data_IF_129634035661
#
_entry.id   IF_129634035661
#
_cell.length_a   1.000
_cell.length_b   1.000
_cell.length_c   1.000
_cell.angle_alpha   90.00
_cell.angle_beta   90.00
_cell.angle_gamma   90.00
#
_symmetry.space_group_name_H-M   'P 1'
#
loop_
_entity.id
_entity.type
_entity.pdbx_description
1 polymer ?
#
# COMPACT_ATOMS: atom_id res chain seq x y z
N UNK A 1 -17.34 2.06 -30.66
CA UNK A 1 -17.61 3.17 -29.64
C UNK A 1 -16.31 3.74 -28.78
N UNK A 2 -16.01 2.06 -27.72
CA UNK A 2 -15.09 2.32 -27.47
C UNK A 2 -13.48 3.43 -27.60
N UNK A 3 -13.34 2.51 -28.96
CA UNK A 3 -12.04 2.91 -29.69
C UNK A 3 -12.17 4.41 -30.18
N UNK A 4 -13.17 4.72 -30.73
CA UNK A 4 -13.20 6.49 -30.89
C UNK A 4 -13.49 6.96 -29.69
N UNK A 5 -13.80 6.80 -28.47
CA UNK A 5 -13.63 7.29 -27.16
C UNK A 5 -11.99 7.84 -27.07
N UNK A 6 -11.18 6.35 -26.84
CA UNK A 6 -9.99 6.83 -26.47
C UNK A 6 -8.72 7.61 -27.59
N UNK A 7 -9.52 7.15 -28.83
CA UNK A 7 -8.64 8.29 -29.90
C UNK A 7 -8.84 9.91 -29.43
N UNK A 8 -10.18 9.99 -28.93
CA UNK A 8 -10.14 11.20 -29.01
C UNK A 8 -10.54 11.67 -27.03
N UNK A 9 -9.94 11.09 -26.66
CA UNK A 9 -9.41 11.75 -25.20
C UNK A 9 -11.48 12.23 -24.36
N UNK A 10 -12.36 10.91 -25.06
CA UNK A 10 -13.14 11.05 -24.56
C UNK A 10 -13.76 10.31 -23.28
N UNK A 11 -14.27 11.23 -22.02
CA UNK A 11 -14.19 10.33 -20.65
C UNK A 11 -15.19 9.20 -21.09
N UNK A 12 -15.47 8.26 -20.52
CA UNK A 12 -15.82 6.59 -20.30
C UNK A 12 -17.14 6.59 -19.59
N UNK A 13 -17.74 5.79 -20.04
CA UNK A 13 -18.93 5.71 -18.46
C UNK A 13 -18.77 4.59 -17.98
N UNK A 14 -19.74 4.45 -16.81
CA UNK A 14 -19.62 2.99 -16.28
C UNK A 14 -19.53 2.13 -16.82
N UNK A 15 -20.89 1.79 -17.71
CA UNK A 15 -20.85 0.97 -18.59
C UNK A 15 -20.30 0.51 -19.48
N UNK A 16 -19.25 1.61 -20.41
CA UNK A 16 -17.92 1.11 -20.94
C UNK A 16 -16.81 0.60 -19.98
N UNK A 17 -16.83 0.99 -18.95
CA UNK A 17 -15.36 0.39 -17.77
C UNK A 17 -15.38 -1.08 -17.45
N UNK A 18 -17.00 -1.33 -17.18
CA UNK A 18 -17.47 -2.45 -17.05
C UNK A 18 -17.18 -3.21 -17.88
N UNK A 19 -17.63 -2.83 -19.01
CA UNK A 19 -17.90 -3.80 -20.31
C UNK A 19 -16.41 -4.35 -20.33
N UNK A 20 -15.22 -3.41 -20.11
CA UNK A 20 -13.98 -3.67 -20.39
C UNK A 20 -12.82 -4.42 -19.73
N UNK A 21 -13.61 -3.94 -18.65
CA UNK A 21 -13.31 -5.24 -17.35
C UNK A 21 -14.20 -6.43 -17.07
N UNK A 22 -14.89 -6.89 -17.96
CA UNK A 22 -15.89 -7.84 -17.90
C UNK A 22 -14.99 -9.26 -17.63
N UNK A 23 -13.84 -9.15 -18.67
CA UNK A 23 -12.89 -10.41 -18.94
C UNK A 23 -12.75 -11.00 -17.41
N UNK A 24 -11.86 -9.76 -16.95
CA UNK A 24 -10.87 -10.27 -15.89
C UNK A 24 -11.92 -10.40 -14.50
N UNK A 25 -13.02 -9.71 -14.21
CA UNK A 25 -14.20 -9.76 -13.37
C UNK A 25 -14.62 -11.19 -13.48
N UNK A 26 -14.73 -11.73 -14.51
CA UNK A 26 -15.18 -13.33 -14.71
C UNK A 26 -14.49 -13.94 -14.35
N UNK A 27 -12.92 -13.71 -14.82
CA UNK A 27 -12.31 -14.69 -14.73
C UNK A 27 -10.67 -13.91 -14.41
N UNK A 28 -11.04 -13.59 -13.26
CA UNK A 28 -9.53 -12.58 -12.55
C UNK A 28 -8.49 -13.86 -12.37
N UNK A 29 -7.45 -12.72 -12.84
CA UNK A 29 -6.01 -13.17 -13.10
C UNK A 29 -5.21 -13.88 -12.11
N UNK A 30 -5.57 -15.17 -11.60
CA UNK A 30 -5.24 -15.74 -10.37
C UNK A 30 -4.93 -16.82 -10.84
N UNK A 31 -3.53 -17.52 -10.01
CA UNK A 31 -3.46 -19.15 -10.11
C UNK A 31 -4.54 -19.62 -10.06
N UNK A 32 -4.63 -21.00 -10.41
CA UNK A 32 -5.97 -22.17 -10.36
C UNK A 32 -6.42 -22.05 -8.32
N UNK A 33 -5.48 -22.67 -7.41
CA UNK A 33 -5.14 -23.04 -6.11
C UNK A 33 -5.87 -21.91 -5.61
N UNK A 34 -5.68 -20.51 -5.93
CA UNK A 34 -5.68 -19.24 -5.43
C UNK A 34 -7.37 -19.15 -5.43
N UNK A 35 -7.88 -18.85 -6.95
CA UNK A 35 -9.14 -19.31 -7.06
C UNK A 35 -10.12 -19.90 -6.09
N UNK A 36 -9.48 -21.06 -6.43
CA UNK A 36 -10.32 -22.13 -4.94
C UNK A 36 -10.46 -21.81 -3.92
N UNK A 37 -9.42 -21.54 -3.38
CA UNK A 37 -9.39 -21.35 -1.88
C UNK A 37 -10.27 -19.64 -2.18
N UNK A 38 -10.08 -18.77 -2.95
CA UNK A 38 -10.76 -17.49 -2.52
C UNK A 38 -12.23 -17.85 -2.83
N UNK A 39 -12.87 -18.24 -3.91
CA UNK A 39 -14.32 -19.15 -4.16
C UNK A 39 -14.55 -19.62 -2.99
N UNK A 40 -14.02 -20.55 -1.93
CA UNK A 40 -14.10 -21.43 -0.93
C UNK A 40 -14.54 -20.28 0.09
N UNK A 41 -13.48 -19.51 0.69
CA UNK A 41 -13.65 -17.92 1.33
C UNK A 41 -14.90 -17.63 1.69
N UNK A 42 -16.14 -17.91 2.59
CA UNK A 42 -16.95 -17.42 2.78
C UNK A 42 -17.33 -17.18 4.16
N UNK A 43 -17.88 -15.93 4.24
CA UNK A 43 -17.73 -14.42 5.42
C UNK A 43 -19.14 -15.12 5.85
N UNK A 44 -19.42 -14.51 7.49
CA UNK A 44 -20.44 -14.82 8.23
C UNK A 44 -21.35 -14.58 7.55
N UNK A 45 -21.55 -13.34 6.33
CA UNK A 45 -23.09 -13.24 5.23
C UNK A 45 -23.12 -14.77 4.49
N UNK A 46 -22.57 -15.75 4.15
CA UNK A 46 -22.66 -16.45 2.92
C UNK A 46 -21.54 -15.94 1.37
N UNK A 47 -21.16 -14.71 1.67
CA UNK A 47 -20.68 -14.54 0.66
C UNK A 47 -19.59 -14.38 0.04
N UNK A 48 -18.84 -15.30 -0.95
CA UNK A 48 -16.87 -15.51 -1.29
C UNK A 48 -16.57 -14.51 -1.19
N UNK A 49 -15.21 -14.39 -0.99
CA UNK A 49 -14.46 -13.44 -1.24
C UNK A 49 -14.38 -13.02 -2.76
N UNK A 50 -14.46 -13.43 -3.56
CA UNK A 50 -14.13 -13.36 -4.83
C UNK A 50 -15.41 -12.53 -5.12
N UNK A 51 -16.91 -12.75 -4.88
CA UNK A 51 -18.19 -11.83 -4.88
C UNK A 51 -18.04 -10.84 -4.69
N UNK A 52 -17.47 -10.92 -3.01
CA UNK A 52 -16.68 -9.53 -2.22
C UNK A 52 -16.14 -8.46 -3.12
N UNK A 53 -14.95 -9.17 -3.89
CA UNK A 53 -14.17 -8.26 -4.26
C UNK A 53 -14.45 -7.91 -5.63
N UNK A 54 -15.27 -8.56 -6.50
CA UNK A 54 -16.45 -8.06 -7.85
C UNK A 54 -16.88 -6.87 -7.59
N UNK A 55 -17.78 -6.74 -6.37
CA UNK A 55 -18.66 -5.65 -5.67
C UNK A 55 -17.79 -4.32 -5.57
N UNK A 56 -16.42 -4.89 -5.11
CA UNK A 56 -15.87 -3.88 -4.41
C UNK A 56 -15.07 -3.19 -5.73
N UNK A 57 -15.07 -3.82 -6.55
CA UNK A 57 -13.84 -3.52 -7.79
C UNK A 57 -14.85 -2.61 -8.82
N UNK A 58 -15.93 -3.43 -8.60
CA UNK A 58 -17.39 -2.40 -10.08
C UNK A 58 -17.35 -0.64 -9.05
N UNK A 59 -17.77 -0.88 -7.29
CA UNK A 59 -17.24 0.43 -7.17
C UNK A 59 -16.50 1.71 -7.42
N UNK A 60 -15.40 0.78 -7.59
CA UNK A 60 -14.01 1.64 -8.42
C UNK A 60 -14.18 1.92 -9.70
N UNK A 61 -14.72 1.02 -10.28
CA UNK A 61 -14.98 1.54 -12.33
C UNK A 61 -15.95 2.64 -12.03
N UNK A 62 -17.39 2.70 -11.24
CA UNK A 62 -18.06 3.40 -11.24
C UNK A 62 -17.17 5.16 -10.30
N UNK A 63 -16.69 5.04 -9.73
CA UNK A 63 -15.40 6.12 -9.03
C UNK A 63 -14.65 7.00 -10.68
N UNK A 64 -14.00 5.72 -11.22
CA UNK A 64 -13.45 6.41 -12.20
C UNK A 64 -14.62 6.90 -13.25
N UNK A 65 -15.19 6.25 -13.44
CA UNK A 65 -16.44 6.81 -14.75
C UNK A 65 -17.32 8.58 -14.21
N UNK A 66 -17.07 8.66 -12.73
CA UNK A 66 -18.01 9.58 -12.59
C UNK A 66 -16.80 10.99 -12.40
N UNK A 67 -15.99 10.70 -13.34
CA UNK A 67 -14.77 11.40 -13.15
C UNK A 67 -15.08 12.44 -15.06
N UNK A 68 -15.30 13.42 -15.00
CA UNK A 68 -15.60 14.72 -15.74
C UNK A 68 -14.91 14.39 -17.05
N UNK A 69 -13.79 14.36 -17.40
CA UNK A 69 -12.92 14.30 -18.02
C UNK A 69 -11.67 13.00 -18.10
N UNK A 70 -11.61 12.89 -19.29
CA UNK A 70 -10.53 11.61 -19.53
C UNK A 70 -9.48 12.03 -18.59
N UNK A 71 -8.58 12.88 -18.09
CA UNK A 71 -7.25 13.03 -17.58
C UNK A 71 -7.77 12.79 -15.93
N UNK A 72 -8.98 13.21 -15.52
CA UNK A 72 -9.43 12.61 -13.99
C UNK A 72 -9.53 11.76 -14.50
N UNK A 73 -10.49 10.66 -14.95
CA UNK A 73 -10.37 9.00 -14.89
C UNK A 73 -9.16 8.55 -14.97
N UNK A 74 -8.21 9.28 -15.60
CA UNK A 74 -6.84 8.19 -15.45
C UNK A 74 -6.21 8.61 -14.30
N UNK A 75 -5.99 10.12 -14.00
CA UNK A 75 -5.62 10.12 -12.26
C UNK A 75 -6.83 9.39 -11.41
N UNK A 76 -7.54 9.46 -11.27
CA UNK A 76 -8.61 8.36 -10.53
C UNK A 76 -8.17 6.93 -10.61
N UNK A 77 -7.78 6.65 -11.78
CA UNK A 77 -7.38 5.17 -11.99
C UNK A 77 -6.21 4.85 -11.00
N UNK A 78 -5.03 5.63 -11.39
CA UNK A 78 -3.81 5.60 -10.93
C UNK A 78 -3.85 5.83 -9.38
N UNK A 79 -4.69 6.57 -8.51
CA UNK A 79 -5.06 7.03 -7.69
C UNK A 79 -5.56 5.05 -6.64
N UNK A 80 -6.47 4.92 -7.14
CA UNK A 80 -6.73 3.68 -7.21
C UNK A 80 -5.63 2.51 -7.16
N UNK A 81 -4.97 2.34 -8.17
CA UNK A 81 -3.66 1.48 -8.66
C UNK A 81 -2.78 1.61 -7.06
N UNK A 82 -2.42 2.97 -6.87
CA UNK A 82 -1.64 3.05 -6.17
C UNK A 82 -2.26 2.44 -4.21
N UNK A 83 -3.36 2.58 -4.25
CA UNK A 83 -4.16 2.58 -2.93
C UNK A 83 -3.86 0.79 -3.04
N UNK A 84 -4.29 -0.51 -4.28
CA UNK A 84 -4.29 -1.44 -3.67
C UNK A 84 -2.71 -1.80 -4.08
N UNK A 85 -1.90 -1.29 -4.74
CA UNK A 85 -0.96 -1.11 -4.61
C UNK A 85 0.25 -1.30 -2.71
N UNK A 86 -0.17 -0.26 -2.25
CA UNK A 86 -0.31 -0.21 -0.51
C UNK A 86 -0.27 -1.10 -0.05
N UNK A 87 -1.69 -1.59 -0.02
CA UNK A 87 -2.31 -2.67 0.16
C UNK A 87 -1.57 -3.96 0.28
N UNK A 88 -0.86 -4.01 -1.15
CA UNK A 88 -0.13 -5.25 -1.18
C UNK A 88 0.89 -5.18 -0.10
N UNK A 89 1.91 -3.75 -0.36
CA UNK A 89 3.13 -3.53 0.73
C UNK A 89 2.78 -3.89 1.73
N UNK A 90 1.69 -3.23 2.53
CA UNK A 90 1.79 -3.71 3.86
C UNK A 90 1.72 -4.99 4.18
N UNK A 91 1.02 -5.98 3.61
CA UNK A 91 0.68 -7.71 3.25
C UNK A 91 2.34 -7.98 3.34
N UNK A 92 2.85 -7.81 2.19
CA UNK A 92 4.34 -7.88 2.39
C UNK A 92 5.37 -7.90 2.96
N UNK A 93 5.46 -6.66 3.69
CA UNK A 93 6.30 -6.15 5.30
C UNK A 93 6.10 -6.50 6.28
N UNK A 94 4.49 -7.41 6.20
CA UNK A 94 3.94 -7.26 7.76
C UNK A 94 3.54 -9.35 7.68
N UNK A 95 3.72 -9.82 6.57
CA UNK A 95 3.64 -11.45 6.03
C UNK A 95 4.29 -12.27 7.15
N UNK A 96 5.34 -12.33 7.47
CA UNK A 96 6.13 -12.87 8.47
C UNK A 96 6.30 -12.43 10.11
N UNK A 97 5.51 -11.57 10.20
CA UNK A 97 5.39 -11.11 11.86
C UNK A 97 3.88 -11.83 12.12
N UNK A 98 4.18 -11.71 13.33
CA UNK A 98 2.92 -12.86 14.16
C UNK A 98 1.98 -11.95 14.51
N UNK A 99 2.85 -11.17 15.59
CA UNK A 99 2.59 -10.40 16.82
C UNK A 99 1.75 -9.07 16.67
N UNK A 100 0.51 -8.83 16.45
CA UNK A 100 -0.57 -7.67 16.28
C UNK A 100 0.05 -5.98 16.70
N UNK A 101 1.38 -6.15 17.93
CA UNK A 101 1.40 -5.46 18.25
C UNK A 101 2.51 -4.37 18.03
N UNK A 102 3.43 -5.47 16.86
CA UNK A 102 4.17 -4.51 15.87
C UNK A 102 3.42 -3.94 14.68
N UNK A 103 2.77 -3.84 13.88
CA UNK A 103 2.02 -3.63 12.36
C UNK A 103 0.67 -3.23 13.04
N UNK A 104 0.00 -3.57 14.05
CA UNK A 104 -1.54 -3.27 14.48
C UNK A 104 -2.00 -1.62 14.15
N UNK A 105 -1.31 -0.99 14.46
CA UNK A 105 -1.62 0.23 14.16
C UNK A 105 -1.53 0.95 12.32
N UNK A 106 -0.56 0.10 11.43
CA UNK A 106 -0.96 0.19 10.14
C UNK A 106 -2.67 0.18 10.13
N UNK A 107 -3.15 -0.82 10.15
CA UNK A 107 -4.24 -1.26 10.16
C UNK A 107 -5.83 -0.44 11.13
N UNK A 108 -5.41 0.06 12.02
CA UNK A 108 -6.23 0.30 13.79
C UNK A 108 -7.59 1.21 12.99
N UNK A 109 -7.26 1.85 12.15
CA UNK A 109 -8.09 2.82 11.71
C UNK A 109 -8.96 2.18 10.45
N UNK A 110 -9.11 1.10 10.23
CA UNK A 110 -9.93 0.94 8.57
C UNK A 110 -10.87 0.13 9.28
N UNK A 111 -11.85 0.90 9.22
CA UNK A 111 -13.13 0.01 9.94
C UNK A 111 -13.66 -1.60 9.28
N UNK A 112 -12.75 -2.37 8.21
CA UNK A 112 -12.53 -3.77 8.08
C UNK A 112 -11.76 -4.15 9.53
N UNK A 113 -10.64 -3.70 9.89
CA UNK A 113 -10.50 -4.37 11.11
C UNK A 113 -11.01 -3.96 12.60
N UNK A 114 -11.43 -3.04 12.62
CA UNK A 114 -12.29 -2.55 13.62
C UNK A 114 -13.35 -3.38 14.11
N UNK A 115 -13.78 -4.23 13.09
CA UNK A 115 -15.12 -5.24 13.36
C UNK A 115 -14.68 -5.93 13.98
N UNK A 116 -13.30 -6.41 14.03
CA UNK A 116 -13.02 -8.02 14.09
C UNK A 116 -11.78 -7.43 15.78
N UNK A 117 -11.88 -8.68 16.33
CA UNK A 117 -10.75 -8.55 17.52
C UNK A 117 -9.13 -9.01 16.91
N UNK A 118 -8.16 -8.42 17.57
CA UNK A 118 -6.86 -8.46 16.71
C UNK A 118 -6.55 -9.72 16.26
N UNK A 119 -6.52 -10.76 17.26
CA UNK A 119 -6.62 -12.53 16.67
C UNK A 119 -6.75 -12.99 15.46
N UNK A 120 -8.04 -11.95 15.03
CA UNK A 120 -8.37 -12.00 13.35
C UNK A 120 -8.12 -11.62 12.66
N UNK A 121 -7.21 -10.30 12.79
CA UNK A 121 -6.36 -9.21 11.92
C UNK A 121 -5.88 -9.80 10.70
N UNK A 122 -4.71 -10.65 11.35
CA UNK A 122 -3.88 -11.75 10.70
C UNK A 122 -4.47 -11.76 9.36
N UNK A 123 -5.62 -12.77 9.20
CA UNK A 123 -6.45 -13.22 8.07
C UNK A 123 -7.20 -12.28 7.65
N UNK A 124 -7.90 -11.66 8.10
CA UNK A 124 -8.33 -10.14 7.51
C UNK A 124 -7.57 -9.61 6.63
N UNK A 125 -6.13 -9.26 7.14
CA UNK A 125 -5.22 -8.72 6.25
C UNK A 125 -4.59 -9.26 4.91
N UNK A 126 -4.43 -11.17 5.16
CA UNK A 126 -4.79 -11.40 3.96
C UNK A 126 -5.94 -11.42 2.93
N UNK A 127 -6.68 -11.50 3.72
CA UNK A 127 -8.29 -11.45 2.71
C UNK A 127 -8.34 -10.10 2.07
N UNK A 128 -7.80 -9.29 2.90
CA UNK A 128 -7.75 -7.58 2.13
C UNK A 128 -6.09 -7.70 1.43
N UNK A 129 -5.61 -8.05 1.33
CA UNK A 129 -4.12 -8.66 0.36
C UNK A 129 -4.42 -9.23 -1.12
N UNK A 130 -5.95 -10.46 -0.91
CA UNK A 130 -5.81 -11.45 -2.01
C UNK A 130 -6.82 -10.06 -3.10
N UNK A 131 -7.84 -9.05 -2.26
CA UNK A 131 -8.92 -8.26 -2.50
C UNK A 131 -7.90 -7.27 -3.67
N UNK A 132 -6.92 -6.90 -2.89
CA UNK A 132 -5.70 -5.94 -3.52
C UNK A 132 -5.14 -6.32 -4.66
N UNK A 133 -4.58 -7.46 -4.75
CA UNK A 133 -3.36 -7.99 -5.54
C UNK A 133 -4.56 -8.27 -7.04
N UNK A 134 -5.78 -8.44 -6.82
CA UNK A 134 -7.03 -8.75 -7.89
C UNK A 134 -7.52 -7.69 -8.41
N UNK A 135 -7.37 -6.50 -7.93
CA UNK A 135 -7.81 -5.14 -8.10
C UNK A 135 -6.90 -4.25 -8.71
N UNK A 136 -5.59 -4.50 -8.40
CA UNK A 136 -4.33 -3.52 -8.96
C UNK A 136 -3.85 -3.83 -10.12
N UNK A 137 -4.18 -5.95 -10.10
CA UNK A 137 -3.69 -5.96 -12.07
C UNK A 137 -4.74 -5.87 -12.63
N UNK A 138 -6.19 -5.99 -12.57
CA UNK A 138 -6.95 -5.72 -13.37
C UNK A 138 -7.29 -4.46 -13.73
N UNK A 139 -6.93 -3.25 -13.01
CA UNK A 139 -6.70 -1.72 -12.47
C UNK A 139 -5.78 -1.35 -13.75
N UNK A 140 -4.76 -2.04 -13.73
CA UNK A 140 -3.39 -2.08 -14.79
C UNK A 140 -3.68 -2.71 -16.03
N UNK A 141 -4.05 -3.22 -15.57
CA UNK A 141 -4.45 -3.67 -17.29
C UNK A 141 -5.69 -3.12 -18.18
N UNK A 142 -6.56 -2.39 -17.29
CA UNK A 142 -7.42 -1.70 -17.66
C UNK A 142 -6.75 -0.10 -18.10
N UNK A 143 -5.39 0.05 -17.56
CA UNK A 143 -4.94 1.04 -17.62
C UNK A 143 -3.97 0.88 -18.95
N UNK A 144 -3.36 -0.40 -19.12
CA UNK A 144 -2.52 -0.09 -20.22
C UNK A 144 -3.98 -0.35 -21.84
N UNK A 145 -5.21 -1.08 -21.54
CA UNK A 145 -5.69 -1.27 -22.72
C UNK A 145 -6.42 0.38 -22.92
N UNK A 146 -6.85 1.22 -21.78
CA UNK A 146 -7.67 2.82 -22.07
C UNK A 146 -6.56 3.89 -22.13
N UNK A 147 -5.15 3.82 -21.22
CA UNK A 147 -4.89 4.97 -20.81
C UNK A 147 -3.04 4.58 -21.39
N UNK A 148 -2.64 3.72 -22.63
CA UNK A 148 -1.37 3.31 -23.08
C UNK A 148 -0.64 3.48 -21.37
N UNK A 149 -0.30 2.68 -20.80
CA UNK A 149 0.19 2.72 -19.78
C UNK A 149 1.45 2.32 -20.17
N UNK A 150 2.41 2.96 -20.20
CA UNK A 150 4.00 2.44 -20.78
C UNK A 150 4.64 2.07 -19.75
N UNK A 151 5.98 0.63 -19.98
CA UNK A 151 6.58 0.44 -18.88
C UNK A 151 7.59 1.88 -17.96
N UNK A 152 7.46 2.90 -18.25
CA UNK A 152 7.93 3.98 -17.71
C UNK A 152 6.68 4.73 -16.65
N UNK A 153 5.39 4.12 -16.99
CA UNK A 153 4.81 4.62 -15.88
C UNK A 153 4.34 3.71 -14.79
N UNK A 154 4.97 2.02 -15.73
CA UNK A 154 4.91 0.65 -14.60
C UNK A 154 6.53 1.34 -13.38
N UNK A 155 7.54 1.41 -14.07
CA UNK A 155 8.58 1.95 -13.16
C UNK A 155 8.12 3.07 -12.13
N UNK A 156 7.54 4.46 -12.59
CA UNK A 156 6.73 5.03 -11.51
C UNK A 156 6.36 4.35 -10.27
N UNK A 157 5.22 3.70 -10.71
CA UNK A 157 4.49 2.71 -9.53
C UNK A 157 5.19 1.78 -8.84
N UNK A 158 6.32 0.80 -9.14
CA UNK A 158 7.61 0.77 -8.77
C UNK A 158 8.56 1.13 -7.62
N UNK A 159 8.77 2.85 -8.16
CA UNK A 159 8.93 3.49 -7.53
C UNK A 159 8.51 3.87 -6.13
N UNK A 160 6.94 4.36 -6.09
CA UNK A 160 6.40 5.12 -4.96
C UNK A 160 6.75 3.18 -4.53
N UNK A 161 5.92 2.16 -4.53
CA UNK A 161 6.03 0.88 -3.94
C UNK A 161 7.33 0.53 -2.96
N UNK A 162 8.10 0.91 -3.75
CA UNK A 162 9.30 0.45 -3.21
C UNK A 162 9.62 1.50 -1.84
N UNK A 163 9.57 2.90 -2.25
CA UNK A 163 10.21 3.54 -1.47
C UNK A 163 8.76 3.50 -0.11
N UNK A 164 7.67 3.37 -0.49
CA UNK A 164 7.21 2.69 0.66
C UNK A 164 7.42 1.62 2.23
N UNK A 165 7.91 0.75 1.05
CA UNK A 165 8.48 -0.52 1.45
C UNK A 165 9.43 -0.11 2.81
N UNK A 166 10.09 0.77 2.54
CA UNK A 166 11.40 1.08 2.77
C UNK A 166 11.26 2.14 3.91
N UNK A 167 10.07 2.78 4.47
CA UNK A 167 9.09 3.70 5.78
C UNK A 167 8.34 2.41 6.17
N UNK A 168 8.05 1.35 6.04
CA UNK A 168 6.98 0.38 6.79
C UNK A 168 8.41 -0.25 7.29
N UNK A 169 9.37 -0.66 6.46
CA UNK A 169 10.33 -1.45 7.16
C UNK A 169 10.90 -0.74 8.51
N UNK A 170 11.57 0.33 8.02
CA UNK A 170 12.14 1.00 9.19
C UNK A 170 11.31 0.77 10.51
N UNK A 171 9.78 1.44 10.31
CA UNK A 171 8.74 0.91 11.32
C UNK A 171 8.52 0.01 11.77
N UNK A 172 8.49 -0.71 11.28
CA UNK A 172 8.14 -2.28 12.00
C UNK A 172 9.85 -2.95 12.38
N UNK A 173 10.93 -2.90 12.17
CA UNK A 173 11.78 -3.15 12.34
C UNK A 173 12.17 -2.27 14.15
N UNK A 174 11.54 -1.64 14.09
CA UNK A 174 11.64 -0.74 15.34
C UNK A 174 10.54 -1.43 16.29
N UNK A 175 9.07 -1.24 15.79
CA UNK A 175 8.71 -2.07 16.41
C UNK A 175 8.70 -3.51 17.17
N UNK A 176 9.52 -4.36 16.15
CA UNK A 176 9.64 -5.71 16.40
C UNK A 176 10.95 -5.38 17.63
N UNK A 177 11.93 -4.59 17.45
CA UNK A 177 13.09 -4.62 18.63
C UNK A 177 12.29 -4.68 19.87
N UNK A 178 10.91 -3.61 20.14
CA UNK A 178 10.18 -2.90 21.73
C UNK A 178 9.97 -4.72 21.61
N UNK A 179 9.13 -4.82 20.68
CA UNK A 179 8.44 -6.31 20.96
C UNK A 179 9.08 -7.16 21.77
N UNK A 180 10.47 -7.27 21.33
CA UNK A 180 11.44 -8.21 21.52
C UNK A 180 11.79 -8.64 23.10
N UNK A 181 12.27 -6.68 23.28
CA UNK A 181 12.48 -6.51 24.34
C UNK A 181 11.44 -6.73 25.56
N UNK A 182 10.13 -6.36 25.60
CA UNK A 182 9.41 -6.54 26.46
C UNK A 182 8.53 -8.02 26.93
N UNK A 183 9.19 -8.80 25.92
CA UNK A 183 8.93 -10.46 26.00
C UNK A 183 9.98 -10.62 26.66
N UNK A 184 11.42 -10.12 26.68
CA UNK A 184 12.77 -10.38 27.14
C UNK A 184 12.60 -10.15 28.62
N UNK A 185 11.41 -8.90 29.08
CA UNK A 185 11.47 -8.03 30.10
C UNK A 185 12.32 -7.03 30.39
N UNK A 186 12.83 -7.00 29.58
CA UNK A 186 13.72 -5.82 29.66
C UNK A 186 13.18 -4.38 29.59
N UNK A 187 12.06 -3.82 30.38
CA UNK A 187 10.79 -3.05 30.36
C UNK A 187 12.23 -1.37 30.46
N UNK A 188 13.10 -1.27 30.45
CA UNK A 188 13.62 -0.23 30.68
C UNK A 188 14.08 0.26 29.48
N UNK A 189 14.88 -0.62 28.73
CA UNK A 189 15.34 -0.42 27.56
C UNK A 189 13.63 -0.20 26.30
N UNK A 190 13.16 -0.97 26.74
CA UNK A 190 12.20 -0.73 25.54
C UNK A 190 11.35 0.38 26.11
N UNK A 191 11.29 0.97 27.15
CA UNK A 191 10.73 1.93 26.93
C UNK A 191 11.71 3.10 26.57
N UNK A 192 12.91 3.24 26.30
CA UNK A 192 13.85 3.88 26.03
C UNK A 192 13.71 4.10 24.78
N UNK A 193 13.70 3.01 23.97
CA UNK A 193 13.47 2.76 22.48
C UNK A 193 12.66 3.28 21.78
N UNK A 194 11.19 3.07 22.53
CA UNK A 194 9.72 3.64 22.86
C UNK A 194 10.18 5.39 22.63
N UNK A 195 10.84 5.81 23.00
CA UNK A 195 10.88 7.33 23.33
C UNK A 195 11.48 7.83 22.16
N UNK A 196 12.36 7.15 22.07
CA UNK A 196 13.22 7.51 20.45
C UNK A 196 12.75 7.04 19.51
N UNK A 197 11.61 6.32 19.35
CA UNK A 197 10.95 6.03 18.30
C UNK A 197 9.77 7.30 18.21
N UNK A 198 9.31 7.56 19.49
CA UNK A 198 8.28 8.74 19.39
C UNK A 198 8.84 10.04 18.90
N UNK A 199 9.89 10.34 20.02
CA UNK A 199 10.39 11.91 19.68
C UNK A 199 11.68 11.89 18.24
N UNK A 200 12.10 11.01 17.53
CA UNK A 200 12.95 10.95 16.73
C UNK A 200 12.47 10.09 15.37
N UNK A 201 11.88 9.05 15.56
CA UNK A 201 11.84 8.29 14.33
C UNK A 201 10.61 8.59 13.74
N UNK A 202 9.53 8.40 14.55
CA UNK A 202 7.84 8.80 14.29
C UNK A 202 8.24 10.29 13.34
N UNK A 203 8.50 11.37 13.69
CA UNK A 203 8.31 12.65 12.76
C UNK A 203 9.28 12.58 11.39
N UNK A 204 10.72 11.65 11.65
CA UNK A 204 11.04 11.05 10.25
C UNK A 204 9.72 10.07 9.51
N UNK A 205 9.41 9.30 9.80
CA UNK A 205 8.44 8.53 9.00
C UNK A 205 7.39 9.40 8.54
N UNK A 206 6.70 10.44 9.56
CA UNK A 206 6.08 11.80 8.85
C UNK A 206 6.38 12.11 7.24
N UNK A 207 7.39 12.58 7.96
CA UNK A 207 8.31 13.47 6.64
C UNK A 207 8.05 12.56 5.56
N UNK A 208 8.86 11.12 5.62
CA UNK A 208 9.11 10.57 4.69
C UNK A 208 6.96 10.23 3.97
N UNK A 209 6.67 9.99 4.49
CA UNK A 209 5.35 10.00 3.93
C UNK A 209 4.61 11.22 3.28
N UNK A 210 5.15 12.17 3.79
CA UNK A 210 4.61 13.51 3.29
C UNK A 210 5.23 13.21 1.97
N UNK A 211 6.42 12.58 1.46
CA UNK A 211 7.23 12.64 0.27
C UNK A 211 6.76 11.66 -0.45
N UNK A 212 6.21 10.34 0.21
CA UNK A 212 5.30 9.44 -0.56
C UNK A 212 4.03 10.14 -1.38
N UNK A 213 2.96 10.52 -0.55
CA UNK A 213 2.17 11.00 -0.42
C UNK A 213 2.30 12.35 -2.06
N UNK A 214 3.28 13.21 -1.90
CA UNK A 214 4.02 13.70 -2.77
C UNK A 214 4.24 12.80 -4.50
N UNK A 215 5.09 12.22 -3.97
CA UNK A 215 4.97 10.77 -5.42
C UNK A 215 3.82 10.42 -6.12
N UNK A 216 2.58 10.16 -4.92
CA UNK A 216 1.41 9.33 -5.64
C UNK A 216 1.04 10.64 -6.35
N UNK A 217 0.71 11.57 -5.76
CA UNK A 217 -0.03 13.18 -6.45
C UNK A 217 0.62 13.38 -7.91
N UNK A 218 2.30 13.22 -7.99
CA UNK A 218 2.66 13.30 -9.26
C UNK A 218 2.49 11.89 -10.16
N UNK A 219 2.70 11.05 -9.83
CA UNK A 219 2.26 9.61 -10.75
C UNK A 219 1.19 10.11 -11.28
N UNK A 220 0.32 10.32 -10.45
CA UNK A 220 -1.77 10.49 -11.03
C UNK A 220 -1.58 11.45 -11.59
N UNK A 221 -0.65 12.86 -12.00
CA UNK A 221 -0.76 13.88 -12.73
C UNK A 221 -0.28 13.69 -13.83
N UNK A 222 0.94 12.57 -13.83
CA UNK A 222 1.95 12.66 -14.80
C UNK A 222 3.33 13.44 -14.76
N UNK A 223 3.58 14.12 -13.80
CA UNK A 223 4.15 15.15 -13.93
C UNK A 223 5.81 14.62 -12.63
N UNK A 224 5.97 13.19 -12.74
CA UNK A 224 7.02 13.08 -11.57
C UNK A 224 8.25 14.08 -12.15
N UNK A 225 8.51 14.65 -10.99
CA UNK A 225 9.71 15.03 -11.15
C UNK A 225 11.06 14.15 -10.32
N UNK A 226 11.62 13.62 -10.83
CA UNK A 226 12.74 12.74 -10.74
C UNK A 226 13.63 12.65 -9.83
N UNK A 227 14.72 14.37 -10.33
CA UNK A 227 15.28 14.67 -9.61
C UNK A 227 15.47 15.09 -8.47
N UNK A 228 13.55 16.37 -8.36
CA UNK A 228 13.62 16.65 -6.81
C UNK A 228 13.10 15.18 -5.89
N UNK A 229 12.41 14.29 -6.43
CA UNK A 229 12.63 13.04 -5.27
C UNK A 229 13.61 12.31 -4.98
N UNK A 230 14.45 12.55 -6.01
CA UNK A 230 15.80 11.87 -5.53
C UNK A 230 16.78 12.60 -4.49
N UNK A 231 16.58 13.99 -4.80
CA UNK A 231 17.14 15.26 -3.97
C UNK A 231 16.54 14.80 -2.22
N UNK A 232 15.34 14.63 -1.90
CA UNK A 232 14.76 14.41 -0.98
C UNK A 232 14.79 13.28 -0.42
N UNK A 233 15.15 12.31 -1.02
CA UNK A 233 15.01 10.56 -0.45
C UNK A 233 17.07 10.62 0.04
N UNK A 234 17.55 11.38 -0.96
CA UNK A 234 19.06 11.65 -0.76
C UNK A 234 19.15 12.59 0.46
N UNK A 235 18.90 13.46 1.02
CA UNK A 235 18.32 14.03 2.72
C UNK A 235 17.82 13.54 3.58
N UNK A 236 16.93 12.31 3.56
CA UNK A 236 16.24 11.72 4.42
C UNK A 236 17.51 10.01 4.78
N UNK A 237 18.45 10.13 3.44
CA UNK A 237 19.38 8.96 3.85
C UNK A 237 20.26 9.53 4.71
N UNK A 238 20.73 10.79 4.48
CA UNK A 238 21.72 11.48 5.13
C UNK A 238 21.90 11.67 6.60
N UNK A 239 20.58 12.15 6.33
CA UNK A 239 19.54 12.17 8.56
C UNK A 239 19.34 11.08 9.26
N UNK A 240 19.01 9.97 8.60
CA UNK A 240 19.09 8.60 9.08
C UNK A 240 20.75 8.19 9.58
N UNK A 241 21.48 8.38 8.49
CA UNK A 241 22.91 7.97 8.85
C UNK A 241 23.46 8.78 9.97
N UNK A 242 23.27 10.07 9.96
CA UNK A 242 23.66 11.20 11.09
C UNK A 242 22.92 10.73 12.63
N UNK A 243 21.74 10.37 12.22
CA UNK A 243 20.79 9.70 13.78
C UNK A 243 21.62 8.26 14.10
N UNK A 244 21.34 7.67 13.30
CA UNK A 244 22.39 6.51 13.26
C UNK A 244 23.80 6.38 14.01
N UNK A 245 24.69 6.99 13.60
CA UNK A 245 25.78 8.22 14.18
C UNK A 245 25.64 8.39 15.60
N UNK A 246 24.85 9.48 15.85
CA UNK A 246 24.59 9.45 17.30
C UNK A 246 24.23 8.57 18.66
N UNK A 247 23.42 7.23 17.83
CA UNK A 247 22.71 6.39 18.48
C UNK A 247 24.43 5.27 18.53
N UNK A 248 25.14 5.20 18.09
CA UNK A 248 26.73 4.22 18.24
C UNK A 248 27.28 5.03 18.72
N UNK A 249 27.28 6.39 18.95
CA UNK A 249 28.52 7.20 19.22
C UNK A 249 28.15 7.03 20.93
N UNK A 250 26.48 6.86 21.22
CA UNK A 250 26.42 6.74 22.88
C UNK A 250 26.22 5.72 23.23
N UNK A 251 26.02 4.38 22.61
CA UNK A 251 26.42 3.31 22.93
C UNK A 251 27.60 3.14 23.55
N UNK A 252 28.94 3.52 22.87
CA UNK A 252 30.08 3.67 23.34
C UNK A 252 30.74 4.21 24.59
N UNK A 253 29.95 5.51 25.15
CA UNK A 253 29.76 6.42 26.39
C UNK A 253 29.23 5.76 27.26
N UNK A 254 28.22 4.30 27.19
CA UNK A 254 28.12 4.19 28.40
C UNK A 254 28.61 2.48 29.24
N UNK A 255 29.56 2.89 30.03
CA UNK A 255 30.57 1.99 30.70
C UNK A 255 29.35 1.05 31.78
N UNK A 256 29.40 -0.11 31.62
CA UNK A 256 29.18 -1.13 32.03
C UNK A 256 29.26 -0.97 33.88
N UNK A 257 28.61 -0.55 34.66
CA UNK A 257 28.89 -0.17 36.27
C UNK A 257 28.09 -1.66 36.73
#
# INVERSE_FOLDING_TARGET
>A
MTILKRLLKRPLTSADLHRLAGHNMMKPPLPKAMFEAAASLVGKSGVSLLDYWRKAFSIQLDEIAAQKTWQGQRARLLKLVLTEQGWCDVFASTNDIEAPGVWGHLVSEVELFTAFSKEHWKGILLQRYIIALLSAACLEELAAKIYAFSRIKKLELDLHSEYYREILKLDLQINMMIDEMVDAYDDEEALELAGVKDDVINPLIADQYKLLALVAEQIANSQIDIASVKEKIDAFDVRKRELAAVFLASVQESPVT
#
